data_IF_714561671760
#
_entry.id   IF_714561671760
#
_cell.length_a   1.000
_cell.length_b   1.000
_cell.length_c   1.000
_cell.angle_alpha   90.00
_cell.angle_beta   90.00
_cell.angle_gamma   90.00
#
_symmetry.space_group_name_H-M   'P 1'
#
loop_
_entity.id
_entity.type
_entity.pdbx_description
1 polymer ?
#
# COMPACT_ATOMS: atom_id res chain seq x y z
N UNK A 1 40.93 -40.96 15.23
CA UNK A 1 41.71 -41.45 15.91
C UNK A 1 40.80 -40.79 17.09
N UNK A 2 41.35 -41.28 18.04
CA UNK A 2 40.62 -40.85 19.51
C UNK A 2 41.83 -40.38 20.19
N UNK A 3 41.93 -38.46 20.78
CA UNK A 3 42.96 -38.35 21.46
C UNK A 3 42.75 -38.55 22.97
N UNK A 4 44.00 -39.01 23.29
CA UNK A 4 43.67 -39.31 25.42
C UNK A 4 43.78 -38.27 25.73
N UNK A 5 43.95 -37.68 26.89
CA UNK A 5 44.50 -36.99 27.70
C UNK A 5 44.51 -37.24 29.24
N UNK A 6 46.31 -36.93 29.74
CA UNK A 6 46.29 -37.75 31.19
C UNK A 6 45.86 -36.62 32.01
N UNK A 7 44.61 -36.99 32.46
CA UNK A 7 44.20 -36.40 33.98
C UNK A 7 44.16 -37.33 34.71
N UNK A 8 44.88 -36.35 36.29
CA UNK A 8 45.29 -37.30 37.82
C UNK A 8 45.97 -38.84 37.27
N UNK A 9 46.78 -38.61 36.38
CA UNK A 9 47.53 -40.16 36.31
C UNK A 9 46.73 -41.23 35.52
N UNK A 10 44.99 -40.75 35.23
CA UNK A 10 44.58 -41.83 34.30
C UNK A 10 44.59 -41.31 32.75
N UNK A 11 44.50 -42.11 32.17
CA UNK A 11 44.39 -41.54 30.26
C UNK A 11 43.01 -41.74 30.18
N UNK A 12 42.15 -40.13 29.80
CA UNK A 12 40.52 -40.03 29.22
C UNK A 12 40.49 -39.77 28.38
N UNK A 13 39.90 -40.73 27.41
CA UNK A 13 39.29 -40.42 25.96
C UNK A 13 38.63 -38.39 25.43
N UNK A 14 39.32 -38.16 24.75
CA UNK A 14 38.71 -36.61 24.34
C UNK A 14 37.19 -36.39 24.29
N UNK A 15 36.15 -37.32 23.87
CA UNK A 15 35.26 -37.43 23.77
C UNK A 15 34.15 -37.47 25.37
N UNK A 16 35.00 -38.19 26.22
CA UNK A 16 34.47 -38.53 27.57
C UNK A 16 34.85 -37.29 28.09
N UNK A 17 35.43 -36.76 28.21
CA UNK A 17 35.97 -35.05 28.51
C UNK A 17 35.06 -34.15 28.12
N UNK A 18 34.90 -34.41 26.76
CA UNK A 18 33.76 -33.24 26.05
C UNK A 18 32.27 -33.50 26.41
N UNK A 19 31.72 -35.04 26.69
CA UNK A 19 30.76 -35.32 27.21
C UNK A 19 30.56 -34.31 28.37
N UNK A 20 31.65 -34.45 29.45
CA UNK A 20 31.48 -33.93 30.77
C UNK A 20 31.22 -32.59 31.08
N UNK A 21 31.91 -31.68 30.09
CA UNK A 21 31.73 -30.82 29.89
C UNK A 21 30.75 -29.79 29.31
N UNK A 22 30.13 -30.89 28.32
CA UNK A 22 28.46 -30.63 27.87
C UNK A 22 27.66 -30.58 28.82
N UNK A 23 27.42 -32.07 29.40
CA UNK A 23 26.62 -32.63 30.70
C UNK A 23 26.34 -31.41 31.61
N UNK A 24 27.97 -30.74 32.35
CA UNK A 24 27.78 -29.47 33.52
C UNK A 24 27.63 -28.42 32.72
N UNK A 25 27.78 -27.80 31.59
CA UNK A 25 26.99 -26.72 30.57
C UNK A 25 25.29 -26.63 30.76
N UNK A 26 25.20 -27.93 30.37
CA UNK A 26 23.62 -28.20 29.76
C UNK A 26 23.13 -27.96 31.55
N UNK A 27 23.63 -29.04 32.23
CA UNK A 27 23.23 -28.80 33.64
C UNK A 27 22.65 -27.67 34.39
N UNK A 28 24.20 -27.21 34.45
CA UNK A 28 23.76 -25.33 34.75
C UNK A 28 23.22 -24.83 34.40
N UNK A 29 23.01 -24.48 32.76
CA UNK A 29 21.92 -23.67 32.55
C UNK A 29 20.72 -23.72 32.55
N UNK A 30 20.43 -25.61 32.71
CA UNK A 30 18.68 -25.87 33.30
C UNK A 30 18.46 -25.77 34.82
N UNK A 31 19.90 -25.92 35.57
CA UNK A 31 19.48 -25.69 37.03
C UNK A 31 18.78 -24.10 37.20
N UNK A 32 19.98 -23.27 36.47
CA UNK A 32 19.97 -22.04 36.99
C UNK A 32 18.46 -21.27 36.35
N UNK A 33 17.72 -21.79 34.95
CA UNK A 33 16.55 -21.21 34.09
C UNK A 33 14.97 -22.32 35.22
N UNK A 34 15.84 -23.35 35.61
CA UNK A 34 14.59 -24.26 36.27
C UNK A 34 13.85 -23.04 37.41
N UNK A 35 13.85 -21.62 37.28
CA UNK A 35 12.66 -21.11 38.15
C UNK A 35 11.52 -21.59 38.33
N UNK A 36 10.87 -22.14 39.48
CA UNK A 36 9.56 -22.38 39.79
C UNK A 36 8.54 -21.50 38.90
N UNK A 37 7.65 -22.46 38.35
CA UNK A 37 6.46 -21.78 37.61
C UNK A 37 5.82 -21.06 38.81
N UNK A 38 5.62 -19.58 38.79
CA UNK A 38 4.50 -18.83 38.35
C UNK A 38 4.72 -18.58 36.88
N UNK A 39 3.21 -18.78 36.32
CA UNK A 39 2.58 -18.63 34.86
C UNK A 39 2.65 -16.79 34.96
N UNK A 40 3.79 -16.21 34.12
CA UNK A 40 3.89 -15.42 33.18
C UNK A 40 2.73 -15.48 32.47
N UNK A 41 1.41 -14.87 32.43
CA UNK A 41 0.67 -14.51 31.90
C UNK A 41 1.69 -13.00 30.96
N UNK A 42 1.05 -13.22 29.61
CA UNK A 42 2.15 -12.43 29.10
C UNK A 42 2.01 -11.04 29.54
N UNK A 43 2.82 -10.15 29.63
CA UNK A 43 2.66 -8.78 29.68
C UNK A 43 2.61 -8.26 28.62
N UNK A 44 1.04 -8.31 28.17
CA UNK A 44 0.37 -7.09 27.74
C UNK A 44 0.35 -5.87 29.02
N UNK A 45 1.01 -4.80 28.51
CA UNK A 45 0.36 -4.06 29.99
C UNK A 45 -0.28 -3.49 30.54
N UNK A 46 -0.89 -3.82 31.59
CA UNK A 46 -2.12 -3.66 32.71
C UNK A 46 -3.23 -2.57 32.17
N UNK A 47 -3.74 -2.11 31.46
CA UNK A 47 -4.12 -0.81 30.89
C UNK A 47 -5.51 -1.28 31.90
N UNK A 48 -5.43 -0.90 33.14
CA UNK A 48 -6.69 -1.01 33.87
C UNK A 48 -7.29 0.35 33.96
N UNK A 49 -8.16 0.56 32.87
CA UNK A 49 -9.23 1.62 32.61
C UNK A 49 -10.17 1.63 34.01
N UNK A 50 -9.66 2.63 35.11
CA UNK A 50 -10.23 2.86 36.69
C UNK A 50 -11.61 2.97 36.31
N UNK A 51 -12.52 3.68 34.96
CA UNK A 51 -13.48 3.80 34.88
C UNK A 51 -14.00 3.66 33.47
N UNK A 52 -15.29 3.31 33.38
CA UNK A 52 -15.87 2.60 32.32
C UNK A 52 -15.63 3.92 30.80
N UNK A 53 -15.21 5.14 31.07
CA UNK A 53 -14.97 5.89 30.21
C UNK A 53 -13.67 6.27 29.70
N UNK A 54 -13.20 5.65 31.02
CA UNK A 54 -11.57 5.61 30.07
C UNK A 54 -11.55 4.30 29.43
N UNK A 55 -12.11 3.19 29.72
CA UNK A 55 -12.11 2.09 28.86
C UNK A 55 -12.53 2.43 27.51
N UNK A 56 -13.66 3.32 27.25
CA UNK A 56 -14.07 3.42 26.08
C UNK A 56 -13.18 4.63 24.92
N UNK A 57 -12.43 5.47 26.08
CA UNK A 57 -11.20 6.11 25.58
C UNK A 57 -10.24 5.42 25.05
N UNK A 58 -9.79 4.07 25.60
CA UNK A 58 -8.52 3.17 25.36
C UNK A 58 -8.98 2.62 24.15
N UNK A 59 -10.54 2.06 24.07
CA UNK A 59 -10.80 1.12 23.00
C UNK A 59 -10.80 2.18 22.09
N UNK A 60 -11.36 3.23 21.79
CA UNK A 60 -11.32 4.41 20.64
C UNK A 60 -9.77 4.60 20.19
N UNK A 61 -9.21 4.66 21.42
CA UNK A 61 -7.77 5.11 21.23
C UNK A 61 -6.92 3.85 20.32
N UNK A 62 -7.06 2.79 20.52
CA UNK A 62 -6.73 1.49 20.31
C UNK A 62 -7.43 0.96 18.74
N UNK A 63 -8.66 1.71 18.86
CA UNK A 63 -9.49 1.36 17.45
C UNK A 63 -8.87 1.98 16.29
N UNK A 64 -8.22 3.26 16.88
CA UNK A 64 -7.83 4.29 15.80
C UNK A 64 -6.29 3.78 15.49
N UNK A 65 -5.28 3.36 16.53
CA UNK A 65 -3.83 2.83 16.51
C UNK A 65 -4.23 1.57 15.89
N UNK A 66 -5.29 0.81 15.70
CA UNK A 66 -5.64 -0.56 14.87
C UNK A 66 -5.68 -0.15 13.14
N UNK A 67 -6.47 0.88 13.05
CA UNK A 67 -6.75 1.37 11.18
C UNK A 67 -5.67 2.63 11.28
N UNK A 68 -4.47 2.57 10.57
CA UNK A 68 -3.27 3.50 10.35
C UNK A 68 -4.10 4.07 8.74
N UNK A 69 -3.95 5.44 8.86
CA UNK A 69 -4.76 6.75 8.20
C UNK A 69 -3.42 7.09 7.54
N UNK A 70 -3.07 6.44 6.29
CA UNK A 70 -2.23 7.08 5.05
C UNK A 70 -2.24 8.01 4.25
N UNK A 71 -1.94 9.43 4.56
CA UNK A 71 -1.97 10.85 3.45
C UNK A 71 -0.87 10.49 2.74
N UNK A 72 -1.18 10.73 1.66
CA UNK A 72 0.07 11.02 0.34
C UNK A 72 -0.46 11.75 -0.54
N UNK A 73 0.46 12.64 -1.00
CA UNK A 73 0.57 13.45 -1.84
C UNK A 73 1.44 13.47 -3.43
N UNK A 74 1.01 13.61 -4.47
CA UNK A 74 1.40 13.82 -6.11
C UNK A 74 1.37 15.13 -6.56
N UNK A 75 2.61 15.33 -7.63
CA UNK A 75 2.43 16.39 -8.43
C UNK A 75 2.95 16.11 -9.49
N UNK A 76 1.99 17.30 -10.43
CA UNK A 76 2.48 16.59 -12.14
C UNK A 76 2.79 18.22 -12.67
N UNK A 77 3.93 17.65 -13.46
CA UNK A 77 4.12 19.07 -14.38
C UNK A 77 3.41 19.20 -15.77
N UNK A 78 2.75 19.91 -15.85
CA UNK A 78 1.38 19.72 -16.99
C UNK A 78 2.61 19.58 -18.97
N UNK A 79 3.58 20.68 -18.91
CA UNK A 79 4.22 20.82 -19.94
C UNK A 79 4.95 19.00 -19.84
N UNK A 80 5.55 18.37 -18.77
CA UNK A 80 6.17 16.89 -19.22
C UNK A 80 4.68 16.33 -19.87
N UNK A 81 3.46 15.90 -19.14
CA UNK A 81 2.60 15.43 -19.56
C UNK A 81 2.28 15.74 -21.22
N UNK A 82 2.22 16.83 -21.62
CA UNK A 82 1.97 17.61 -22.95
C UNK A 82 2.64 16.81 -23.70
N UNK A 83 4.13 16.95 -23.45
CA UNK A 83 5.06 16.52 -24.75
C UNK A 83 5.32 15.18 -24.78
N UNK A 84 4.69 14.00 -23.53
CA UNK A 84 4.34 12.29 -24.02
C UNK A 84 3.35 12.22 -24.83
N UNK A 85 2.15 13.04 -24.57
CA UNK A 85 0.97 13.07 -25.27
C UNK A 85 1.04 13.38 -26.47
N UNK A 86 1.78 14.45 -27.23
CA UNK A 86 2.03 14.86 -28.42
C UNK A 86 2.89 13.80 -29.35
N UNK A 87 3.66 12.71 -28.91
CA UNK A 87 4.46 11.83 -29.38
C UNK A 87 3.26 11.30 -29.99
N UNK A 88 3.70 10.76 -31.33
CA UNK A 88 2.99 9.78 -32.04
C UNK A 88 2.89 8.94 -31.08
N UNK A 89 1.86 7.86 -31.28
CA UNK A 89 1.70 6.19 -30.63
C UNK A 89 1.78 6.55 -29.32
N UNK A 90 2.03 7.52 -28.82
CA UNK A 90 2.55 7.58 -27.07
C UNK A 90 0.96 7.58 -26.24
N UNK A 91 0.12 8.62 -26.76
CA UNK A 91 -1.17 9.00 -26.20
C UNK A 91 -1.98 7.56 -25.76
N UNK A 92 -2.26 6.82 -26.80
CA UNK A 92 -2.65 5.79 -26.78
C UNK A 92 -2.08 4.50 -25.91
N UNK A 93 -0.85 4.54 -25.98
CA UNK A 93 -0.34 3.34 -24.99
C UNK A 93 -0.41 3.98 -23.49
N UNK A 94 0.02 5.15 -23.22
CA UNK A 94 -0.13 6.67 -22.09
C UNK A 94 -1.63 6.05 -21.60
N UNK A 95 -2.95 6.28 -22.08
CA UNK A 95 -4.13 6.29 -21.81
C UNK A 95 -4.44 4.42 -21.48
N UNK A 96 -4.31 3.90 -22.23
CA UNK A 96 -3.82 2.40 -22.28
C UNK A 96 -3.87 1.79 -20.91
N UNK A 97 -2.23 1.91 -20.37
CA UNK A 97 -1.55 1.50 -19.31
C UNK A 97 -2.45 2.12 -18.17
N UNK A 98 -2.64 3.58 -17.90
CA UNK A 98 -2.73 4.07 -17.27
C UNK A 98 -4.02 4.10 -16.62
N UNK A 99 -4.87 4.29 -17.41
CA UNK A 99 -6.46 4.37 -17.26
C UNK A 99 -7.28 3.18 -17.22
N UNK A 100 -8.05 2.66 -16.70
CA UNK A 100 -9.01 2.01 -16.19
C UNK A 100 -10.03 1.67 -17.41
N UNK A 101 -10.71 0.94 -17.89
CA UNK A 101 -12.33 1.19 -18.73
C UNK A 101 -12.70 1.73 -18.78
N UNK A 102 -13.32 2.12 -17.27
CA UNK A 102 -14.30 3.25 -16.93
C UNK A 102 -13.80 4.36 -17.05
N UNK A 103 -12.53 4.86 -16.73
CA UNK A 103 -12.26 6.25 -17.09
C UNK A 103 -11.51 6.71 -18.14
N UNK A 104 -11.64 5.33 -19.02
CA UNK A 104 -11.11 5.74 -20.79
C UNK A 104 -12.79 5.89 -21.52
N UNK A 105 -13.66 5.40 -20.81
CA UNK A 105 -15.03 5.74 -21.49
C UNK A 105 -15.41 6.91 -21.05
N UNK A 106 -15.23 7.73 -19.92
CA UNK A 106 -15.56 8.45 -19.32
C UNK A 106 -14.39 9.91 -19.72
N UNK A 107 -13.17 9.59 -20.32
CA UNK A 107 -12.81 10.49 -21.34
C UNK A 107 -13.07 10.77 -22.22
N UNK A 108 -13.25 9.78 -22.98
CA UNK A 108 -14.46 9.32 -24.24
C UNK A 108 -15.12 10.72 -24.76
N UNK A 109 -16.03 10.31 -23.57
CA UNK A 109 -17.48 11.03 -23.38
C UNK A 109 -17.64 12.45 -23.17
N UNK A 110 -16.50 12.75 -22.17
CA UNK A 110 -15.94 14.58 -21.99
C UNK A 110 -15.37 14.93 -23.09
N UNK A 111 -14.70 14.32 -23.73
CA UNK A 111 -13.46 15.59 -24.95
C UNK A 111 -14.23 14.55 -26.26
N UNK A 112 -15.69 14.31 -26.35
CA UNK A 112 -16.27 13.53 -27.25
C UNK A 112 -15.33 13.08 -28.65
N UNK A 113 -14.47 12.30 -28.10
CA UNK A 113 -13.48 11.34 -29.37
C UNK A 113 -14.85 10.17 -29.90
N UNK A 114 -15.42 10.38 -30.88
CA UNK A 114 -16.19 9.55 -31.72
C UNK A 114 -16.14 8.09 -31.76
N UNK A 115 -16.47 7.26 -31.76
CA UNK A 115 -16.34 5.61 -31.60
C UNK A 115 -16.09 5.73 -33.45
N UNK A 116 -15.34 4.38 -33.50
CA UNK A 116 -14.47 4.48 -35.00
C UNK A 116 -15.78 3.95 -35.78
N UNK A 117 -16.75 3.68 -35.86
CA UNK A 117 -17.67 3.00 -36.59
C UNK A 117 -18.55 3.88 -37.69
N UNK A 118 -17.68 5.10 -38.05
CA UNK A 118 -18.29 6.06 -39.16
C UNK A 118 -16.98 6.18 -40.11
N UNK A 119 -17.16 5.62 -41.35
CA UNK A 119 -15.98 5.79 -42.20
C UNK A 119 -16.36 7.43 -43.01
N UNK A 120 -16.03 8.69 -41.98
CA UNK A 120 -15.80 9.57 -42.85
C UNK A 120 -14.17 9.63 -41.92
N UNK A 121 -13.80 10.15 -43.19
CA UNK A 121 -12.11 10.23 -43.25
C UNK A 121 -12.32 11.86 -43.17
N UNK A 122 -11.08 11.65 -42.38
CA UNK A 122 -9.94 13.25 -42.14
C UNK A 122 -10.19 14.34 -41.93
N UNK A 123 -11.04 14.38 -40.77
CA UNK A 123 -11.09 15.81 -40.52
C UNK A 123 -11.02 15.26 -38.65
N UNK A 124 -9.99 16.02 -38.17
CA UNK A 124 -9.21 16.20 -36.83
C UNK A 124 -8.02 15.44 -36.96
N UNK A 125 -6.93 15.93 -36.98
CA UNK A 125 -5.91 15.80 -36.62
C UNK A 125 -6.06 16.14 -34.78
N UNK A 126 -5.56 14.82 -34.27
CA UNK A 126 -5.63 14.89 -32.63
C UNK A 126 -5.64 16.30 -31.64
N UNK A 127 -5.59 16.86 -32.02
CA UNK A 127 -5.35 18.29 -31.50
C UNK A 127 -5.65 17.93 -29.87
N UNK A 128 -4.66 18.03 -29.20
CA UNK A 128 -4.76 17.30 -27.89
C UNK A 128 -4.46 18.79 -27.22
N UNK A 129 -5.71 19.36 -26.35
CA UNK A 129 -6.14 20.09 -25.64
C UNK A 129 -4.91 19.97 -24.78
N UNK A 130 -4.69 21.29 -23.97
CA UNK A 130 -4.46 21.73 -22.72
C UNK A 130 -5.66 21.45 -21.62
N UNK A 131 -6.42 20.94 -22.00
CA UNK A 131 -7.51 20.75 -20.83
C UNK A 131 -7.50 18.68 -20.76
N UNK A 132 -7.40 18.36 -21.60
CA UNK A 132 -6.97 16.84 -22.01
C UNK A 132 -5.78 16.69 -21.19
N UNK A 133 -4.72 17.10 -21.13
CA UNK A 133 -3.62 16.97 -20.91
C UNK A 133 -3.45 17.44 -19.22
N UNK A 134 -4.35 18.34 -18.32
CA UNK A 134 -4.89 18.64 -16.88
C UNK A 134 -5.67 17.58 -16.64
N UNK A 135 -6.81 16.76 -17.33
CA UNK A 135 -7.23 15.57 -16.86
C UNK A 135 -6.65 14.51 -16.61
N UNK A 136 -5.34 14.03 -17.70
CA UNK A 136 -5.20 13.20 -17.48
C UNK A 136 -3.61 13.60 -16.13
N UNK A 137 -3.29 14.07 -16.34
CA UNK A 137 -2.30 15.20 -15.49
C UNK A 137 -3.06 14.38 -13.95
N UNK A 138 -4.12 15.00 -13.44
CA UNK A 138 -5.08 14.89 -12.39
C UNK A 138 -5.33 13.25 -12.25
N UNK A 139 -5.38 12.31 -13.12
CA UNK A 139 -5.57 11.12 -12.50
C UNK A 139 -4.77 10.46 -12.98
N UNK A 140 -3.31 10.80 -13.52
CA UNK A 140 -2.31 10.12 -13.37
C UNK A 140 -1.18 10.79 -11.14
N UNK A 141 -1.20 11.95 -11.42
CA UNK A 141 -1.47 12.10 -9.88
C UNK A 141 -2.16 11.59 -8.86
N UNK A 142 -3.46 11.37 -9.01
CA UNK A 142 -4.29 10.99 -8.55
C UNK A 142 -3.83 9.46 -7.82
N UNK A 143 -3.60 8.75 -9.14
CA UNK A 143 -3.16 7.26 -8.72
C UNK A 143 -1.61 7.05 -8.30
N UNK A 144 -1.06 7.69 -8.54
CA UNK A 144 0.33 7.91 -7.95
C UNK A 144 0.23 8.22 -6.10
N UNK A 145 -0.68 9.02 -6.06
CA UNK A 145 -0.44 9.04 -4.47
C UNK A 145 -1.47 8.06 -4.16
N UNK A 146 -2.40 7.51 -4.68
CA UNK A 146 -3.39 6.78 -4.14
C UNK A 146 -2.16 4.79 -3.71
N UNK A 147 -1.26 4.40 -5.00
CA UNK A 147 -0.51 3.51 -4.87
C UNK A 147 0.27 3.67 -3.96
N UNK A 148 0.97 5.21 -3.92
CA UNK A 148 1.93 5.33 -2.40
C UNK A 148 1.29 5.28 -1.25
N UNK A 149 -0.01 5.21 -1.47
CA UNK A 149 -0.88 5.42 0.29
C UNK A 149 -1.51 3.88 0.53
N UNK A 150 -1.16 3.12 -0.35
CA UNK A 150 -1.84 1.52 0.01
C UNK A 150 -0.41 0.73 0.67
N UNK A 151 -1.71 0.16 1.49
CA UNK A 151 -0.89 -0.66 2.92
C UNK A 151 0.24 -1.35 2.34
N UNK A 152 0.25 -2.37 1.50
CA UNK A 152 1.19 -3.49 0.57
C UNK A 152 2.36 -2.41 -0.12
N UNK A 153 2.40 -1.15 -0.22
CA UNK A 153 3.72 -0.35 -0.68
C UNK A 153 2.53 -0.28 -2.18
N UNK A 154 3.71 0.62 -3.14
CA UNK A 154 3.39 1.48 -4.64
C UNK A 154 3.32 0.29 -5.56
N UNK A 155 4.24 -0.47 -5.04
CA UNK A 155 4.52 -1.68 -5.94
C UNK A 155 3.32 -2.75 -5.92
N UNK A 156 2.33 -3.06 -5.06
CA UNK A 156 1.48 -4.19 -4.72
C UNK A 156 0.26 -4.06 -5.87
N UNK A 157 0.31 -2.72 -6.00
CA UNK A 157 -0.89 -2.16 -7.26
C UNK A 157 -0.59 -2.08 -8.45
N UNK A 158 -1.35 -2.35 -9.55
CA UNK A 158 -1.13 -2.12 -11.01
C UNK A 158 -1.68 -0.55 -11.13
N UNK A 159 -1.42 0.24 -12.00
CA UNK A 159 -2.78 1.71 -12.57
C UNK A 159 -4.12 1.62 -13.12
N UNK A 160 -4.10 0.04 -13.13
CA UNK A 160 -5.42 -0.29 -13.26
C UNK A 160 -6.54 -0.55 -12.01
N UNK A 161 -5.42 -1.18 -10.87
CA UNK A 161 -6.17 -1.41 -9.68
C UNK A 161 -6.86 -0.72 -9.02
N UNK A 162 -6.22 0.70 -9.16
CA UNK A 162 -7.03 2.12 -9.20
C UNK A 162 -8.20 2.42 -9.62
N UNK A 163 -9.17 2.81 -9.37
CA UNK A 163 -9.91 3.90 -10.58
C UNK A 163 -10.33 5.03 -9.47
N UNK A 164 -10.11 6.22 -10.22
CA UNK A 164 -11.25 7.63 -9.65
C UNK A 164 -12.56 7.41 -10.05
N UNK A 165 -13.37 7.90 -9.00
CA UNK A 165 -14.56 7.38 -9.53
C UNK A 165 -15.17 8.74 -8.97
N UNK A 166 -16.51 9.49 -9.38
CA UNK A 166 -16.92 10.70 -8.54
C UNK A 166 -17.92 10.06 -7.84
N UNK A 167 -18.13 10.33 -6.54
CA UNK A 167 -19.05 9.33 -5.66
C UNK A 167 -20.88 9.97 -5.91
N UNK A 168 -21.82 9.54 -6.32
CA UNK A 168 -23.05 9.12 -6.39
C UNK A 168 -23.74 9.59 -5.18
N UNK A 169 -23.17 9.96 -3.64
CA UNK A 169 -23.75 9.90 -2.53
C UNK A 169 -23.24 11.22 -2.08
N UNK A 170 -21.88 11.96 -3.06
CA UNK A 170 -21.37 13.10 -2.42
C UNK A 170 -21.42 14.52 -3.50
N UNK A 171 -22.60 14.63 -4.70
CA UNK A 171 -22.48 15.66 -5.28
C UNK A 171 -21.08 16.03 -6.25
N UNK A 172 -20.74 15.05 -6.63
CA UNK A 172 -19.55 15.00 -7.78
C UNK A 172 -18.35 15.27 -7.24
N UNK A 173 -18.16 14.63 -5.83
CA UNK A 173 -16.69 14.94 -4.96
C UNK A 173 -15.74 13.59 -5.91
N UNK A 174 -14.66 13.58 -6.22
CA UNK A 174 -14.13 12.42 -6.40
C UNK A 174 -13.40 11.65 -5.43
N UNK A 175 -13.26 10.25 -5.33
CA UNK A 175 -12.98 9.12 -4.64
C UNK A 175 -11.85 8.13 -5.29
N UNK A 176 -11.07 7.40 -4.61
CA UNK A 176 -10.42 6.46 -5.03
C UNK A 176 -10.94 5.24 -5.31
N UNK A 177 -10.90 4.49 -6.05
CA UNK A 177 -11.73 2.58 -5.31
C UNK A 177 -10.20 1.86 -5.57
N UNK A 178 -10.06 1.37 -4.87
CA UNK A 178 -8.88 0.17 -4.50
C UNK A 178 -9.43 -1.25 -4.90
N UNK A 179 -9.39 -1.42 -6.53
CA UNK A 179 -9.91 -2.68 -6.74
C UNK A 179 -9.07 -4.39 -5.99
N UNK A 180 -9.41 -4.73 -5.32
CA UNK A 180 -8.63 -6.22 -4.83
C UNK A 180 -8.80 -7.25 -5.58
N UNK A 181 -7.81 -7.76 -6.19
CA UNK A 181 -7.71 -8.60 -6.84
C UNK A 181 -8.19 -10.02 -6.53
N UNK A 182 -7.50 -10.20 -5.24
CA UNK A 182 -8.34 -11.68 -4.66
C UNK A 182 -9.58 -11.53 -4.04
N UNK A 183 -10.37 -10.34 -3.24
CA UNK A 183 -11.39 -10.95 -2.69
C UNK A 183 -11.29 -11.51 -1.26
N UNK A 184 -10.89 -10.93 -0.25
CA UNK A 184 -10.32 -11.59 0.61
C UNK A 184 -11.04 -10.85 2.04
N UNK A 185 -12.02 -9.40 1.35
CA UNK A 185 -12.48 -8.70 2.30
C UNK A 185 -14.16 -8.68 2.13
N UNK A 186 -14.94 -9.35 2.91
CA UNK A 186 -15.92 -10.42 2.83
C UNK A 186 -17.04 -8.75 2.45
N UNK A 187 -17.06 -7.75 1.75
CA UNK A 187 -18.28 -7.00 0.85
C UNK A 187 -17.64 -6.58 -0.21
N UNK A 188 -17.97 -6.69 -1.68
CA UNK A 188 -17.84 -6.86 -2.61
C UNK A 188 -17.72 -5.00 -3.33
N UNK A 189 -17.51 -4.56 -2.22
CA UNK A 189 -17.11 -2.74 -2.81
C UNK A 189 -15.35 -2.70 -2.14
N UNK A 190 -14.80 -2.75 -3.26
CA UNK A 190 -12.89 -2.18 -3.27
C UNK A 190 -12.74 -1.28 -2.31
N UNK A 191 -12.11 -1.17 -1.13
CA UNK A 191 -11.60 -0.29 -0.35
C UNK A 191 -11.69 1.04 -0.59
N UNK A 192 -12.16 2.06 -0.02
CA UNK A 192 -12.88 3.41 -0.58
C UNK A 192 -11.29 4.50 -0.09
N UNK A 193 -11.10 5.33 -0.51
CA UNK A 193 -9.98 6.68 -0.09
C UNK A 193 -10.89 7.96 -0.63
N UNK A 194 -10.60 8.38 0.25
CA UNK A 194 -11.04 10.17 0.01
C UNK A 194 -9.70 10.98 -0.34
N UNK A 195 -10.10 11.65 -1.84
CA UNK A 195 -9.54 12.46 -2.97
C UNK A 195 -9.39 13.85 -3.03
N UNK A 196 -8.88 14.51 -3.19
CA UNK A 196 -8.58 15.66 -3.47
C UNK A 196 -7.49 15.98 -4.60
N UNK A 197 -8.09 16.73 -5.71
CA UNK A 197 -6.95 17.04 -7.24
C UNK A 197 -7.67 18.86 -6.92
N UNK A 198 -6.17 19.20 -7.13
CA UNK A 198 -6.02 20.70 -7.66
C UNK A 198 -5.24 20.96 -8.80
N UNK A 199 -5.06 21.91 -9.00
CA UNK A 199 -4.81 22.64 -10.63
C UNK A 199 -4.38 23.96 -9.98
N UNK A 200 -2.95 24.23 -10.33
CA UNK A 200 -2.50 25.15 -10.41
C UNK A 200 -1.41 25.92 -11.08
N UNK A 201 -1.39 27.14 -12.33
CA UNK A 201 -1.23 27.41 -13.37
C UNK A 201 -0.70 26.04 -14.30
N UNK A 202 1.10 25.64 -14.47
CA UNK A 202 1.45 24.46 -15.18
C UNK A 202 1.86 23.38 -13.97
N UNK A 203 0.74 23.05 -12.68
CA UNK A 203 1.14 21.82 -12.20
C UNK A 203 -0.36 21.44 -11.80
N UNK A 204 -0.12 20.01 -11.52
CA UNK A 204 -1.44 19.13 -10.78
C UNK A 204 -1.17 18.89 -9.48
N UNK A 205 -2.32 18.85 -8.63
CA UNK A 205 -1.24 18.05 -7.29
C UNK A 205 -2.90 17.10 -7.03
N UNK A 206 -2.39 16.08 -6.33
CA UNK A 206 -3.95 15.21 -5.55
C UNK A 206 -3.14 14.66 -4.41
N UNK A 207 -3.89 14.74 -3.66
CA UNK A 207 -3.76 14.21 -2.20
C UNK A 207 -4.56 12.99 -2.23
N UNK A 208 -4.29 12.40 -1.25
CA UNK A 208 -5.39 10.63 -1.26
C UNK A 208 -4.93 10.23 0.41
N UNK A 209 -5.83 10.61 0.93
CA UNK A 209 -6.31 9.51 2.49
C UNK A 209 -6.61 8.16 1.96
N UNK A 210 -5.87 7.45 2.91
CA UNK A 210 -6.46 5.80 2.80
C UNK A 210 -6.59 5.37 4.17
N UNK A 211 -7.40 4.67 4.74
CA UNK A 211 -7.11 3.34 5.73
C UNK A 211 -6.97 2.88 5.68
N UNK A 212 -5.64 2.22 6.04
CA UNK A 212 -4.94 0.60 6.43
C UNK A 212 -5.74 -0.59 7.23
#
# INVERSE_FOLDING_TARGET
>A
MVVYYQIAGKQVGSHVLAMGVMGTLFGGIYLSTRGGGQKKQGVTPPIQASSKDEEKFIQYVASILSTYVVQRTDIVHLPRILRLINRPDYFHRFTRRILHEQEQHDFRARFSLLPPSSGAEKAGLNAITPDMARWLAGRFAAKEAARKAAPAGAASLGWKDVIVRVGEADKGRPEIVYLDPLGGGGSGEGRVGKLSISHDGDYVVATVLAAG
#
